data_IF_647919553179
#
_entry.id   IF_647919553179
#
_cell.length_a   1.000
_cell.length_b   1.000
_cell.length_c   1.000
_cell.angle_alpha   90.00
_cell.angle_beta   90.00
_cell.angle_gamma   90.00
#
_symmetry.space_group_name_H-M   'P 1'
#
loop_
_entity.id
_entity.type
_entity.pdbx_description
1 polymer ?
#
# COMPACT_ATOMS: atom_id res chain seq x y z
N UNK A 1 25.31 4.78 32.61
CA UNK A 1 24.50 5.84 31.63
C UNK A 1 24.52 5.47 30.01
N UNK A 2 25.34 4.38 29.73
CA UNK A 2 25.35 3.88 28.46
C UNK A 2 24.14 3.28 27.83
N UNK A 3 23.44 2.15 28.66
CA UNK A 3 22.52 1.39 28.36
C UNK A 3 21.22 1.80 27.55
N UNK A 4 20.87 2.73 28.17
CA UNK A 4 19.51 3.61 28.03
C UNK A 4 19.80 4.41 26.56
N UNK A 5 21.26 4.57 26.07
CA UNK A 5 21.04 5.53 25.27
C UNK A 5 21.07 4.13 23.85
N UNK A 6 21.57 3.30 24.10
CA UNK A 6 21.58 2.05 23.28
C UNK A 6 20.06 1.64 23.13
N UNK A 7 19.36 1.42 23.87
CA UNK A 7 18.10 1.02 23.76
C UNK A 7 17.23 2.12 23.26
N UNK A 8 17.76 3.54 23.23
CA UNK A 8 16.69 4.49 22.46
C UNK A 8 17.20 4.27 20.34
N UNK A 9 18.34 3.88 20.58
CA UNK A 9 18.99 3.83 18.70
C UNK A 9 18.05 2.35 18.39
N UNK A 10 17.85 1.87 18.97
CA UNK A 10 16.82 0.67 18.67
C UNK A 10 15.58 1.05 17.66
N UNK A 11 14.65 2.19 18.53
CA UNK A 11 13.88 2.56 18.12
C UNK A 11 13.93 3.81 17.29
N UNK A 12 14.78 4.40 16.87
CA UNK A 12 15.13 5.62 15.25
C UNK A 12 15.56 4.61 14.45
N UNK A 13 14.83 5.15 13.35
CA UNK A 13 15.13 4.50 11.77
C UNK A 13 15.99 5.48 10.94
N UNK A 14 16.89 5.47 10.33
CA UNK A 14 17.35 6.61 9.55
C UNK A 14 17.34 6.32 8.17
N UNK A 15 16.29 7.18 7.41
CA UNK A 15 16.13 6.62 6.28
C UNK A 15 17.21 7.58 5.58
N UNK A 16 17.11 7.68 3.56
CA UNK A 16 17.89 8.62 3.20
C UNK A 16 16.70 9.84 3.24
N UNK A 17 17.13 10.75 2.99
CA UNK A 17 16.97 12.57 2.81
C UNK A 17 15.75 12.35 1.43
N UNK A 18 15.95 11.31 0.56
CA UNK A 18 15.43 11.57 -0.66
C UNK A 18 14.40 10.17 -0.48
N UNK A 19 13.63 9.77 0.78
CA UNK A 19 12.60 9.41 0.98
C UNK A 19 11.28 9.57 0.75
N UNK A 20 10.77 9.36 -0.42
CA UNK A 20 9.57 9.62 -0.65
C UNK A 20 8.39 8.98 -0.16
N UNK A 21 7.58 10.20 0.64
CA UNK A 21 6.39 9.91 1.17
C UNK A 21 4.74 9.88 0.83
N UNK A 22 3.72 9.66 0.56
CA UNK A 22 2.97 9.35 0.47
C UNK A 22 1.46 9.00 1.26
N UNK A 23 0.31 9.24 1.14
CA UNK A 23 -1.00 9.12 2.23
C UNK A 23 -1.97 9.56 0.75
N UNK A 24 -3.02 8.54 1.06
CA UNK A 24 -4.41 8.31 0.34
C UNK A 24 -5.51 8.25 1.18
N UNK A 25 -6.57 7.97 1.11
CA UNK A 25 -7.48 7.26 1.65
C UNK A 25 -8.61 6.92 0.56
N UNK A 26 -8.86 5.83 0.93
CA UNK A 26 -10.00 4.95 0.19
C UNK A 26 -11.27 4.92 1.04
N UNK A 27 -12.49 5.35 0.69
CA UNK A 27 -13.64 5.27 1.48
C UNK A 27 -14.50 4.07 0.14
N UNK A 28 -15.14 2.83 0.71
CA UNK A 28 -15.57 2.28 0.09
C UNK A 28 -16.92 2.11 0.49
N UNK A 29 -18.04 1.81 -0.53
CA UNK A 29 -19.53 2.39 0.23
C UNK A 29 -19.99 0.89 -1.21
N UNK A 30 -20.65 -0.05 -0.45
CA UNK A 30 -21.15 -1.10 -0.93
C UNK A 30 -22.52 -0.52 -1.37
N UNK A 31 -22.65 -0.85 -3.19
CA UNK A 31 -23.84 -0.64 -3.92
C UNK A 31 -25.03 -2.18 -3.07
N UNK A 32 -25.35 -1.91 -2.46
CA UNK A 32 -26.64 -3.16 -1.38
C UNK A 32 -27.86 -2.34 -2.53
N UNK A 33 -28.64 -3.38 -2.78
CA UNK A 33 -29.86 -3.39 -3.11
C UNK A 33 -31.23 -2.32 -2.72
N UNK A 34 -31.06 -1.79 -0.88
CA UNK A 34 -31.10 -0.95 -0.56
C UNK A 34 -31.09 0.44 -0.95
N UNK A 35 -29.84 0.54 -1.27
CA UNK A 35 -28.93 1.95 -1.56
C UNK A 35 -29.47 1.95 -3.06
N UNK A 36 -29.87 1.15 -4.08
CA UNK A 36 -30.09 1.70 -5.92
C UNK A 36 -31.98 1.83 -5.55
N UNK A 37 -31.98 1.30 -4.46
CA UNK A 37 -33.83 1.43 -4.42
C UNK A 37 -34.49 2.82 -4.02
N UNK A 38 -33.16 3.55 -3.17
CA UNK A 38 -33.46 4.87 -3.29
C UNK A 38 -33.01 5.84 -4.06
N UNK A 39 -32.56 5.40 -5.41
CA UNK A 39 -32.08 5.78 -6.58
C UNK A 39 -32.71 5.29 -8.00
N UNK A 40 -33.61 4.62 -7.72
CA UNK A 40 -34.49 3.93 -8.96
C UNK A 40 -34.88 4.47 -10.17
N UNK A 41 -35.33 6.21 -9.70
CA UNK A 41 -35.60 6.94 -10.93
C UNK A 41 -34.29 7.22 -11.16
N UNK A 42 -32.99 7.18 -11.38
CA UNK A 42 -31.92 7.65 -11.53
C UNK A 42 -31.71 6.49 -12.41
N UNK A 43 -31.82 5.26 -12.32
CA UNK A 43 -31.75 3.97 -13.18
C UNK A 43 -32.37 3.68 -14.41
N UNK A 44 -32.14 3.99 -15.61
CA UNK A 44 -32.90 3.44 -16.96
C UNK A 44 -32.71 2.43 -17.25
N UNK A 45 -33.37 0.84 -16.65
CA UNK A 45 -33.73 0.11 -16.78
C UNK A 45 -34.16 -0.04 -17.89
N UNK A 46 -33.17 -1.02 -18.79
CA UNK A 46 -33.85 -1.12 -20.70
C UNK A 46 -32.65 -0.22 -21.31
N UNK A 47 -31.90 0.55 -20.86
CA UNK A 47 -30.63 1.01 -22.04
C UNK A 47 -29.05 0.28 -21.62
N UNK A 48 -28.33 0.24 -22.30
CA UNK A 48 -27.22 0.04 -22.90
C UNK A 48 -26.30 0.45 -21.69
N UNK A 49 -26.75 1.81 -21.05
CA UNK A 49 -25.90 2.08 -19.76
C UNK A 49 -26.96 2.36 -18.56
N UNK A 50 -27.41 1.80 -17.97
CA UNK A 50 -28.98 1.72 -16.79
C UNK A 50 -28.27 2.83 -15.83
N UNK A 51 -26.75 2.37 -15.30
CA UNK A 51 -26.35 3.27 -14.25
C UNK A 51 -25.58 4.80 -14.10
N UNK A 52 -25.76 4.90 -15.70
CA UNK A 52 -25.30 5.92 -16.01
C UNK A 52 -25.22 7.21 -15.42
N UNK A 53 -26.79 7.62 -15.04
CA UNK A 53 -26.76 8.71 -14.57
C UNK A 53 -26.93 8.88 -13.04
N UNK A 54 -26.96 7.20 -12.45
CA UNK A 54 -27.04 7.43 -10.95
C UNK A 54 -25.04 7.67 -10.82
N UNK A 55 -24.82 7.31 -11.37
CA UNK A 55 -23.01 7.11 -11.17
C UNK A 55 -22.69 8.59 -11.32
N UNK A 56 -23.47 9.34 -12.36
CA UNK A 56 -23.11 10.58 -12.72
C UNK A 56 -23.62 11.59 -11.53
N UNK A 57 -24.66 11.31 -11.04
CA UNK A 57 -25.24 12.29 -9.53
C UNK A 57 -24.44 12.05 -8.62
N UNK A 58 -23.91 10.86 -8.27
CA UNK A 58 -23.09 10.19 -6.84
C UNK A 58 -21.60 10.58 -7.25
N UNK A 59 -21.53 10.95 -8.38
CA UNK A 59 -19.73 11.55 -8.92
C UNK A 59 -19.82 13.12 -8.22
N UNK A 60 -21.21 13.84 -9.22
CA UNK A 60 -21.62 15.22 -8.95
C UNK A 60 -21.36 15.94 -7.32
N UNK A 61 -22.51 14.68 -6.74
CA UNK A 61 -22.09 14.79 -5.20
C UNK A 61 -21.01 15.15 -4.35
N UNK A 62 -20.58 14.23 -4.58
CA UNK A 62 -19.00 13.76 -4.17
C UNK A 62 -17.91 14.80 -4.33
N UNK A 63 -17.94 15.32 -5.70
CA UNK A 63 -17.22 16.44 -6.21
C UNK A 63 -17.58 17.93 -5.55
N UNK A 64 -19.20 18.06 -5.29
CA UNK A 64 -19.99 19.39 -4.87
C UNK A 64 -19.36 19.40 -2.59
N UNK A 65 -18.98 18.27 -2.37
CA UNK A 65 -18.91 18.10 -1.11
C UNK A 65 -17.16 18.16 -1.03
N UNK A 66 -16.59 17.91 -1.92
CA UNK A 66 -14.72 18.25 -1.87
C UNK A 66 -14.54 19.53 -2.24
N UNK A 67 -15.25 20.16 -2.79
CA UNK A 67 -15.11 21.81 -3.39
C UNK A 67 -15.41 22.65 -2.03
N UNK A 68 -15.94 22.07 -0.76
CA UNK A 68 -16.10 22.69 0.65
C UNK A 68 -14.96 22.49 1.54
N UNK A 69 -13.89 21.66 0.79
CA UNK A 69 -12.87 21.52 1.77
C UNK A 69 -11.46 22.34 0.92
N UNK A 70 -10.26 21.81 1.75
CA UNK A 70 -8.50 21.95 1.40
C UNK A 70 -8.24 20.95 0.16
N UNK A 71 -9.50 19.82 0.08
CA UNK A 71 -8.69 18.52 -0.63
C UNK A 71 -8.49 18.94 -2.24
N UNK A 72 -7.24 19.02 -2.62
CA UNK A 72 -7.63 19.09 -4.33
C UNK A 72 -7.57 17.93 -5.12
N UNK A 73 -7.44 16.68 -4.38
CA UNK A 73 -6.86 15.79 -5.06
C UNK A 73 -7.83 14.64 -4.82
N UNK A 74 -9.10 14.43 -5.68
CA UNK A 74 -10.42 13.59 -5.61
C UNK A 74 -10.86 12.61 -6.71
N UNK A 75 -10.90 11.15 -6.67
CA UNK A 75 -11.46 10.64 -7.11
C UNK A 75 -12.55 9.65 -7.31
N UNK A 76 -13.51 9.85 -7.90
CA UNK A 76 -14.78 8.85 -8.05
C UNK A 76 -14.19 7.46 -8.30
N UNK A 77 -14.65 6.18 -7.99
CA UNK A 77 -14.57 4.77 -8.82
C UNK A 77 -15.41 4.13 -8.42
N UNK A 78 -16.43 3.95 -9.81
CA UNK A 78 -17.74 2.84 -9.75
C UNK A 78 -17.45 2.14 -11.32
N UNK A 79 -16.42 1.65 -10.92
CA UNK A 79 -16.04 0.55 -12.12
C UNK A 79 -15.35 -0.89 -12.21
N UNK A 80 -15.58 -1.17 -10.53
CA UNK A 80 -14.90 -2.74 -9.91
C UNK A 80 -13.25 -2.91 -9.89
N UNK A 81 -12.95 -1.51 -10.63
CA UNK A 81 -11.07 -1.52 -10.37
C UNK A 81 -10.46 -1.29 -9.31
N UNK A 82 -9.75 -1.53 -9.06
CA UNK A 82 -8.59 -1.73 -7.37
C UNK A 82 -7.90 -0.72 -8.02
N UNK A 83 -7.95 0.92 -6.99
CA UNK A 83 -7.08 2.07 -7.19
C UNK A 83 -5.93 0.98 -6.59
N UNK A 84 -4.65 1.93 -7.05
CA UNK A 84 -3.49 1.86 -6.63
C UNK A 84 -2.97 3.13 -6.67
N UNK A 85 -2.30 3.42 -5.95
CA UNK A 85 -1.18 4.91 -5.33
C UNK A 85 -0.44 5.19 -5.65
N UNK A 86 0.86 5.50 -6.04
CA UNK A 86 2.13 5.30 -5.98
C UNK A 86 2.94 6.80 -6.34
N UNK A 87 4.20 7.10 -5.71
CA UNK A 87 5.19 8.20 -5.83
C UNK A 87 5.46 8.40 -6.97
N UNK A 88 5.53 9.60 -7.96
CA UNK A 88 6.08 9.01 -9.12
C UNK A 88 6.09 10.91 -9.44
N UNK A 89 7.63 11.18 -9.88
CA UNK A 89 8.00 12.68 -10.68
C UNK A 89 7.26 13.05 -11.64
N UNK A 90 6.31 12.14 -12.52
CA UNK A 90 5.45 12.67 -13.17
C UNK A 90 4.20 11.72 -13.34
N UNK A 91 3.10 12.67 -13.66
CA UNK A 91 1.57 12.29 -13.42
C UNK A 91 1.35 11.54 -14.47
N UNK A 92 0.73 10.10 -13.80
CA UNK A 92 0.53 9.48 -15.00
C UNK A 92 -0.94 8.24 -13.85
N UNK A 93 -2.32 8.67 -15.13
CA UNK A 93 -2.70 7.61 -14.37
C UNK A 93 -3.16 6.66 -15.54
N UNK A 94 -2.89 5.33 -15.38
CA UNK A 94 -3.27 4.17 -16.14
C UNK A 94 -4.35 3.09 -15.58
N UNK A 95 -5.24 2.38 -16.45
CA UNK A 95 -6.03 1.48 -15.79
C UNK A 95 -5.74 0.01 -17.28
N UNK A 96 -5.59 -0.77 -15.93
CA UNK A 96 -5.57 -2.12 -16.75
C UNK A 96 -6.89 -2.83 -16.38
N UNK A 97 -7.21 -4.16 -17.15
CA UNK A 97 -8.43 -4.69 -16.94
C UNK A 97 -8.91 -4.34 -14.88
N UNK A 98 -8.12 -4.72 -14.22
CA UNK A 98 -8.46 -4.54 -12.65
C UNK A 98 -8.12 -4.07 -11.94
N UNK A 99 -6.99 -2.46 -12.34
CA UNK A 99 -6.66 -1.56 -11.76
C UNK A 99 -7.10 -0.06 -12.47
N UNK A 100 -7.00 0.72 -11.47
CA UNK A 100 -6.62 1.98 -11.78
C UNK A 100 -5.02 2.63 -10.79
N UNK A 101 -3.99 2.97 -11.52
CA UNK A 101 -2.85 2.90 -10.77
C UNK A 101 -2.90 4.80 -11.12
N UNK A 102 -2.82 5.20 -9.75
CA UNK A 102 -2.53 6.74 -9.88
C UNK A 102 -0.88 6.81 -9.27
N UNK A 103 -0.27 7.69 -10.67
CA UNK A 103 1.28 7.76 -10.88
C UNK A 103 1.16 9.47 -10.29
N UNK A 104 1.70 9.78 -8.70
CA UNK A 104 1.41 11.57 -8.67
C UNK A 104 2.61 11.69 -7.57
N UNK A 105 2.98 13.43 -7.71
CA UNK A 105 3.93 13.51 -6.43
C UNK A 105 2.71 14.90 -5.88
N UNK A 106 2.67 14.58 -4.41
CA UNK A 106 1.93 14.96 -3.44
C UNK A 106 2.16 16.76 -3.28
N UNK A 107 3.27 16.50 -3.81
CA UNK A 107 3.99 17.99 -3.91
C UNK A 107 3.72 18.99 -5.39
N UNK A 108 3.24 18.57 -6.31
CA UNK A 108 3.08 19.07 -7.29
C UNK A 108 1.87 18.81 -8.45
N UNK A 109 1.65 17.34 -7.98
CA UNK A 109 0.02 17.09 -8.56
C UNK A 109 -1.19 17.30 -8.21
N UNK A 110 -2.40 17.78 -8.38
CA UNK A 110 -3.13 17.97 -8.24
C UNK A 110 -3.87 16.68 -9.58
N UNK A 111 -5.72 16.41 -8.97
CA UNK A 111 -6.38 15.34 -9.77
C UNK A 111 -8.27 15.39 -9.40
N UNK A 112 -8.48 15.68 -10.37
CA UNK A 112 -10.25 15.22 -10.56
C UNK A 112 -10.52 14.10 -11.66
N UNK A 113 -10.76 13.31 -11.00
CA UNK A 113 -11.18 12.18 -12.12
C UNK A 113 -12.11 11.26 -11.86
N UNK A 114 -13.34 10.99 -12.62
CA UNK A 114 -14.19 9.73 -12.53
C UNK A 114 -13.78 8.64 -13.34
N UNK A 115 -14.23 7.67 -13.00
CA UNK A 115 -14.27 5.99 -13.72
C UNK A 115 -15.10 5.35 -13.33
N UNK A 116 -16.26 5.45 -14.42
CA UNK A 116 -17.18 4.85 -13.92
C UNK A 116 -17.37 3.75 -15.72
N UNK A 117 -18.74 2.64 -15.41
CA UNK A 117 -19.23 1.96 -16.59
C UNK A 117 -20.89 2.27 -15.97
N UNK A 118 -21.33 3.01 -16.86
CA UNK A 118 -22.71 3.15 -16.64
C UNK A 118 -23.58 1.64 -17.36
N UNK A 119 -22.78 0.72 -17.90
CA UNK A 119 -23.68 -0.76 -18.68
C UNK A 119 -23.76 -1.36 -17.84
N UNK A 120 -22.72 -1.68 -16.41
CA UNK A 120 -22.65 -2.56 -15.19
C UNK A 120 -22.89 -1.91 -14.01
N UNK A 121 -24.02 -2.36 -12.70
CA UNK A 121 -23.97 -2.50 -11.43
C UNK A 121 -22.11 -2.74 -11.00
N UNK A 122 -21.30 -2.11 -10.54
CA UNK A 122 -20.44 -2.19 -9.36
C UNK A 122 -20.44 -2.50 -8.67
N UNK A 123 -19.80 -3.48 -8.25
CA UNK A 123 -20.21 -4.02 -6.17
C UNK A 123 -20.25 -2.97 -5.29
N UNK A 124 -19.41 -2.07 -5.76
CA UNK A 124 -19.15 -0.62 -5.05
C UNK A 124 -18.44 0.35 -5.52
N UNK A 125 -19.01 1.70 -5.18
CA UNK A 125 -18.21 3.20 -4.91
C UNK A 125 -16.92 3.01 -4.44
N UNK A 126 -16.04 3.29 -5.04
CA UNK A 126 -14.69 3.71 -4.17
C UNK A 126 -14.25 5.40 -4.24
N UNK A 127 -14.46 6.05 -3.39
CA UNK A 127 -13.91 7.05 -3.32
C UNK A 127 -12.22 7.77 -3.25
N UNK A 128 -11.34 7.92 -3.76
CA UNK A 128 -9.76 8.13 -3.61
C UNK A 128 -9.71 9.76 -3.27
N UNK A 129 -8.86 10.03 -1.86
CA UNK A 129 -8.29 11.09 -1.50
C UNK A 129 -6.90 11.05 -1.97
N UNK A 130 -6.28 11.92 -2.69
CA UNK A 130 -4.76 11.94 -2.59
C UNK A 130 -4.14 12.93 -1.62
N UNK A 131 -3.11 13.02 -0.89
CA UNK A 131 -2.86 14.11 -0.39
C UNK A 131 -1.87 14.75 -0.76
N UNK A 132 -1.70 16.27 -0.50
CA UNK A 132 -1.28 17.21 -1.43
C UNK A 132 -0.35 18.28 -0.11
N UNK A 133 0.68 18.47 -0.61
CA UNK A 133 1.47 19.15 0.25
C UNK A 133 2.76 18.97 0.37
N UNK A 134 3.63 19.39 1.45
CA UNK A 134 5.11 19.15 1.63
C UNK A 134 5.66 18.15 2.71
N UNK A 135 4.76 18.11 3.43
CA UNK A 135 4.80 17.77 4.80
C UNK A 135 3.72 16.64 5.63
N UNK A 136 3.32 15.58 4.15
CA UNK A 136 1.92 15.12 4.01
C UNK A 136 1.76 14.15 5.51
N UNK A 137 2.94 13.30 5.86
CA UNK A 137 2.77 12.48 6.53
C UNK A 137 2.97 13.00 8.10
N UNK A 138 2.73 14.43 8.13
CA UNK A 138 3.01 15.65 9.78
C UNK A 138 1.40 15.77 10.18
N UNK A 139 1.33 15.85 8.37
CA UNK A 139 -0.26 16.96 8.44
C UNK A 139 -1.30 15.63 8.02
N UNK A 140 -0.45 14.15 8.57
CA UNK A 140 -1.51 12.91 7.70
C UNK A 140 -2.97 13.09 8.85
N UNK A 141 -2.85 13.40 9.88
CA UNK A 141 -4.04 13.52 11.24
C UNK A 141 -4.90 14.24 10.31
N UNK A 142 -4.93 15.95 10.09
CA UNK A 142 -5.45 17.00 9.61
C UNK A 142 -6.38 16.12 8.21
N UNK A 143 -5.27 15.43 7.39
CA UNK A 143 -5.84 15.34 6.16
C UNK A 143 -7.08 13.93 6.28
N UNK A 144 -6.98 13.46 7.00
CA UNK A 144 -7.89 11.94 7.34
C UNK A 144 -9.38 12.59 8.10
N UNK A 145 -9.14 14.03 9.02
CA UNK A 145 -10.08 14.34 9.66
C UNK A 145 -10.66 15.59 8.31
N UNK A 146 -9.81 16.39 7.65
CA UNK A 146 -10.86 17.07 6.12
C UNK A 146 -11.86 15.51 5.15
N UNK A 147 -10.80 14.64 4.86
CA UNK A 147 -11.60 13.20 4.42
C UNK A 147 -13.00 12.64 4.66
N UNK A 148 -13.12 12.59 6.40
CA UNK A 148 -13.88 12.55 6.78
C UNK A 148 -15.11 13.55 7.09
N UNK A 149 -14.87 14.84 7.24
CA UNK A 149 -15.78 15.69 7.01
C UNK A 149 -16.05 15.92 5.78
N UNK A 150 -15.66 15.67 4.37
CA UNK A 150 -15.76 15.51 3.21
C UNK A 150 -17.30 14.13 3.20
N UNK A 151 -16.91 12.87 3.70
CA UNK A 151 -17.80 11.66 3.77
C UNK A 151 -18.65 12.09 4.42
N UNK A 152 -19.21 12.76 5.33
CA UNK A 152 -20.47 13.11 6.06
C UNK A 152 -21.35 14.08 5.71
N UNK A 153 -20.15 14.91 4.73
CA UNK A 153 -21.54 15.98 3.80
C UNK A 153 -22.00 14.83 2.84
N UNK A 154 -21.25 14.40 1.78
CA UNK A 154 -21.27 13.43 0.86
C UNK A 154 -22.20 12.41 1.46
N UNK A 155 -22.18 11.90 2.25
CA UNK A 155 -23.30 11.27 2.86
C UNK A 155 -24.65 11.79 3.27
N UNK A 156 -24.80 12.36 3.63
CA UNK A 156 -25.83 13.83 4.20
C UNK A 156 -26.31 14.01 2.88
N UNK A 157 -25.92 14.15 1.66
CA UNK A 157 -26.49 14.74 0.24
C UNK A 157 -26.88 13.34 -0.32
N UNK A 158 -26.74 12.61 0.03
CA UNK A 158 -26.91 11.20 -1.12
C UNK A 158 -27.59 10.32 -0.23
N UNK A 159 -28.04 10.40 0.90
CA UNK A 159 -28.79 9.57 1.95
C UNK A 159 -28.33 8.19 2.20
N UNK A 160 -26.72 8.22 1.89
CA UNK A 160 -26.05 7.10 2.24
C UNK A 160 -25.63 6.80 3.69
N UNK A 161 -25.91 5.52 4.15
CA UNK A 161 -25.90 5.64 5.91
C UNK A 161 -24.33 5.42 5.85
N UNK A 162 -23.74 6.41 6.66
CA UNK A 162 -22.47 6.67 7.28
C UNK A 162 -21.58 5.84 7.51
N UNK A 163 -22.37 5.23 8.33
CA UNK A 163 -21.84 3.76 8.92
C UNK A 163 -21.34 2.40 7.94
N UNK A 164 -22.30 2.51 6.81
CA UNK A 164 -21.76 1.38 5.47
C UNK A 164 -20.49 2.00 4.98
N UNK A 165 -20.02 3.24 4.94
CA UNK A 165 -18.95 3.97 4.54
C UNK A 165 -17.36 3.18 4.92
N UNK A 166 -16.76 2.65 4.91
CA UNK A 166 -15.63 1.35 5.03
C UNK A 166 -13.99 2.53 4.73
N UNK A 167 -13.58 2.97 5.61
CA UNK A 167 -12.50 3.93 5.40
C UNK A 167 -10.80 3.06 5.62
N UNK A 168 -10.21 3.37 4.26
CA UNK A 168 -8.69 2.94 4.63
C UNK A 168 -8.07 3.81 4.70
N UNK A 169 -7.44 4.17 5.17
CA UNK A 169 -6.37 5.11 5.05
C UNK A 169 -4.44 4.63 5.22
N UNK A 170 -4.12 4.51 4.21
CA UNK A 170 -2.84 4.23 3.34
C UNK A 170 -2.04 5.42 3.19
N UNK A 171 -0.66 4.76 4.17
CA UNK A 171 0.58 5.80 3.98
C UNK A 171 1.71 4.74 4.08
N UNK A 172 2.38 5.27 3.18
CA UNK A 172 3.54 4.80 2.70
C UNK A 172 4.97 5.54 2.39
N UNK A 173 6.24 4.88 2.78
CA UNK A 173 6.88 6.08 2.96
C UNK A 173 8.03 5.31 1.62
N UNK A 174 8.51 5.54 0.55
CA UNK A 174 9.35 4.58 -0.12
C UNK A 174 10.91 5.38 -0.20
N UNK A 175 12.17 4.53 -0.17
CA UNK A 175 13.22 4.68 -0.34
C UNK A 175 14.04 3.50 -1.05
N UNK A 176 15.56 3.98 -1.58
CA UNK A 176 16.22 3.04 -2.00
C UNK A 176 17.25 3.03 -0.83
N UNK A 177 17.54 1.29 -0.29
CA UNK A 177 18.04 1.25 0.87
C UNK A 177 19.77 1.48 0.83
N UNK A 178 20.09 1.76 -0.36
CA UNK A 178 21.68 2.03 -0.41
C UNK A 178 21.92 3.27 -1.10
N UNK A 179 21.39 4.30 -1.49
CA UNK A 179 20.60 5.69 -1.68
C UNK A 179 22.31 6.26 -1.00
N UNK A 180 22.79 6.30 0.20
CA UNK A 180 23.82 7.15 0.67
C UNK A 180 25.23 6.19 -0.01
N UNK A 181 25.09 5.00 -0.56
CA UNK A 181 26.15 4.44 -1.61
C UNK A 181 26.46 5.38 -2.83
N UNK A 182 25.34 5.90 -2.95
CA UNK A 182 25.20 6.76 -4.84
C UNK A 182 25.20 7.59 -4.71
N UNK A 183 26.05 8.27 -3.30
CA UNK A 183 25.98 10.03 -3.16
C UNK A 183 24.99 10.69 -2.32
N UNK A 184 23.81 10.00 -2.32
CA UNK A 184 22.78 10.89 -1.73
C UNK A 184 23.43 11.20 -0.26
N UNK A 185 23.28 12.22 -0.19
CA UNK A 185 24.03 12.72 1.34
C UNK A 185 22.63 13.32 2.22
N UNK A 186 22.68 12.61 3.76
CA UNK A 186 21.50 13.41 4.60
C UNK A 186 20.22 11.97 4.89
N UNK A 187 20.41 12.18 6.22
CA UNK A 187 18.97 11.13 6.97
C UNK A 187 18.33 11.84 7.79
N UNK A 188 16.98 11.29 7.67
CA UNK A 188 15.76 11.52 8.44
C UNK A 188 15.79 10.68 9.11
N UNK A 189 15.38 10.96 10.62
CA UNK A 189 15.10 10.50 11.84
C UNK A 189 13.27 9.73 11.95
N UNK A 190 13.22 8.27 11.67
CA UNK A 190 11.69 8.37 11.72
C UNK A 190 11.87 7.01 13.25
N UNK A 191 10.49 7.14 13.50
CA UNK A 191 9.91 6.18 14.66
C UNK A 191 8.96 5.48 14.46
N UNK A 192 8.32 5.04 13.17
CA UNK A 192 7.55 4.61 12.71
C UNK A 192 6.48 4.06 14.03
N UNK A 193 6.07 5.26 14.24
CA UNK A 193 4.55 5.27 15.36
C UNK A 193 4.03 4.62 14.55
N UNK A 194 2.59 3.65 15.31
CA UNK A 194 1.45 3.50 14.65
C UNK A 194 0.53 4.56 13.77
N UNK A 195 -0.28 4.41 13.23
CA UNK A 195 -1.03 5.37 12.93
C UNK A 195 -2.18 5.93 13.97
N UNK A 196 -2.46 4.93 14.92
CA UNK A 196 -3.42 5.09 15.90
C UNK A 196 -2.50 6.11 17.24
N UNK A 197 -1.37 5.76 17.26
CA UNK A 197 -0.48 6.56 17.67
C UNK A 197 -0.16 7.90 17.48
N UNK A 198 0.11 8.34 16.49
CA UNK A 198 0.37 9.68 15.58
C UNK A 198 -1.01 10.53 15.63
N UNK A 199 -2.29 9.57 15.39
CA UNK A 199 -3.08 10.72 14.95
C UNK A 199 -4.12 10.83 16.56
N UNK A 200 -3.54 10.05 17.67
CA UNK A 200 -4.14 10.31 19.25
C UNK A 200 -2.88 11.75 19.70
N UNK A 201 -1.77 11.86 19.01
CA UNK A 201 -1.09 12.79 19.57
C UNK A 201 -1.84 14.31 18.86
N UNK A 202 -2.26 14.08 17.78
CA UNK A 202 -3.19 15.22 17.03
C UNK A 202 -4.40 15.14 17.24
N UNK A 203 -4.88 14.56 18.87
CA UNK A 203 -6.56 14.48 18.78
C UNK A 203 -7.39 13.73 18.46
N UNK A 204 -7.45 13.35 17.32
CA UNK A 204 -7.75 12.86 16.66
C UNK A 204 -7.72 11.03 17.11
N UNK A 205 -8.88 10.33 17.64
CA UNK A 205 -9.13 9.40 17.89
C UNK A 205 -9.85 8.42 16.77
N UNK A 206 -9.39 7.23 16.71
CA UNK A 206 -9.60 6.51 15.61
C UNK A 206 -11.01 5.28 16.54
N UNK A 207 -11.70 5.27 15.93
CA UNK A 207 -12.19 3.97 16.29
C UNK A 207 -11.82 2.64 16.87
N UNK A 208 -12.37 1.88 17.58
CA UNK A 208 -11.88 0.90 18.69
C UNK A 208 -11.16 -0.29 18.02
N UNK A 209 -12.37 -0.91 16.98
CA UNK A 209 -12.39 -1.78 15.63
C UNK A 209 -11.61 -1.55 14.27
N UNK A 210 -10.28 -1.81 14.54
CA UNK A 210 -9.34 -1.52 13.20
C UNK A 210 -8.80 -2.49 12.81
N UNK A 211 -8.66 -2.21 11.10
CA UNK A 211 -7.98 -3.99 10.70
C UNK A 211 -6.44 -3.14 10.15
N UNK A 212 -5.64 -2.71 11.11
CA UNK A 212 -4.19 -1.99 10.75
C UNK A 212 -3.24 -3.22 10.45
N UNK A 213 -2.43 -2.72 9.82
CA UNK A 213 -1.29 -3.82 8.87
C UNK A 213 -0.04 -2.55 8.84
N UNK A 214 1.03 -3.38 9.50
CA UNK A 214 2.28 -2.56 8.97
C UNK A 214 2.89 -3.63 8.30
N UNK A 215 3.75 -3.64 6.95
CA UNK A 215 4.64 -4.52 6.45
C UNK A 215 5.42 -3.75 5.11
N UNK A 216 6.43 -3.96 4.65
CA UNK A 216 7.50 -3.78 3.78
C UNK A 216 7.07 -4.36 2.36
N UNK A 217 6.98 -3.72 1.01
CA UNK A 217 7.34 -4.27 0.14
C UNK A 217 8.79 -3.94 -0.66
N UNK A 218 9.99 -4.61 -0.58
CA UNK A 218 11.31 -4.66 -1.46
C UNK A 218 10.81 -4.67 -3.16
N UNK A 219 11.56 -4.05 -3.98
CA UNK A 219 11.22 -4.47 -5.48
C UNK A 219 12.56 -4.54 -5.84
N UNK A 220 12.97 -5.98 -6.09
CA UNK A 220 14.53 -6.17 -6.46
C UNK A 220 14.50 -6.25 -8.00
N UNK A 221 15.13 -5.45 -8.82
CA UNK A 221 15.22 -5.76 -9.97
C UNK A 221 16.08 -6.98 -10.98
N UNK A 222 15.52 -7.52 -12.01
CA UNK A 222 16.74 -8.75 -12.23
C UNK A 222 16.91 -8.15 -13.28
N UNK A 223 18.70 -7.49 -13.47
CA UNK A 223 19.18 -7.47 -14.09
C UNK A 223 20.17 -8.52 -14.55
N UNK A 224 20.77 -8.30 -15.46
CA UNK A 224 22.13 -9.54 -15.94
C UNK A 224 23.10 -9.85 -14.92
N UNK A 225 23.55 -9.07 -14.43
CA UNK A 225 24.19 -9.90 -12.98
C UNK A 225 23.68 -11.00 -12.15
N UNK A 226 22.66 -10.21 -11.49
CA UNK A 226 21.64 -11.15 -10.75
C UNK A 226 21.19 -12.43 -11.41
N UNK A 227 21.20 -12.11 -12.53
CA UNK A 227 20.95 -13.60 -13.82
C UNK A 227 22.09 -14.20 -13.47
N UNK A 228 23.62 -13.64 -13.78
CA UNK A 228 24.61 -14.71 -14.01
C UNK A 228 25.16 -15.30 -12.59
N UNK A 229 24.34 -14.65 -11.55
CA UNK A 229 24.89 -15.84 -10.30
C UNK A 229 24.58 -17.78 -10.67
N UNK A 230 23.61 -17.29 -11.35
CA UNK A 230 23.16 -19.38 -11.73
C UNK A 230 23.26 -19.24 -12.94
N UNK A 231 23.59 -20.69 -13.18
CA UNK A 231 23.43 -21.42 -14.47
C UNK A 231 21.56 -21.48 -15.02
N UNK A 232 21.75 -20.51 -16.16
CA UNK A 232 20.29 -20.62 -16.78
C UNK A 232 20.84 -21.65 -17.82
N UNK A 233 19.58 -22.98 -17.93
CA UNK A 233 19.49 -23.73 -19.45
C UNK A 233 18.26 -23.51 -19.70
N UNK A 234 18.62 -22.76 -20.99
CA UNK A 234 17.87 -22.25 -21.89
C UNK A 234 16.86 -23.60 -22.38
N UNK A 235 17.44 -24.22 -22.45
CA UNK A 235 16.54 -25.63 -23.07
C UNK A 235 15.62 -26.36 -22.12
N UNK A 236 15.89 -26.20 -20.48
CA UNK A 236 15.64 -26.71 -19.45
C UNK A 236 13.24 -25.65 -19.15
N UNK A 237 12.48 -27.31 -19.10
CA UNK A 237 11.90 -26.87 -18.13
C UNK A 237 12.28 -26.00 -16.78
N UNK A 238 11.00 -25.45 -16.28
CA UNK A 238 11.71 -24.41 -15.12
C UNK A 238 13.13 -24.09 -14.84
N UNK A 239 13.12 -23.33 -16.27
CA UNK A 239 15.02 -22.61 -16.59
C UNK A 239 15.31 -21.74 -15.28
N UNK A 240 14.24 -20.37 -15.23
CA UNK A 240 14.69 -20.16 -13.61
C UNK A 240 14.59 -20.40 -12.45
N UNK A 241 14.42 -21.52 -11.62
CA UNK A 241 14.34 -22.25 -10.96
C UNK A 241 14.92 -22.10 -9.48
N UNK A 242 15.99 -21.91 -10.17
CA UNK A 242 17.46 -22.07 -9.58
C UNK A 242 18.05 -20.41 -9.11
N UNK A 243 17.63 -19.35 -9.98
CA UNK A 243 17.27 -18.07 -9.71
C UNK A 243 16.78 -17.90 -8.93
N UNK A 244 15.24 -18.72 -8.94
CA UNK A 244 14.42 -17.93 -7.19
C UNK A 244 14.49 -18.77 -6.38
N UNK A 245 14.74 -19.82 -6.39
CA UNK A 245 15.65 -20.55 -5.25
C UNK A 245 16.69 -19.65 -4.62
N UNK A 246 17.77 -19.55 -5.15
CA UNK A 246 18.97 -18.07 -5.00
C UNK A 246 18.45 -17.37 -3.64
N UNK A 247 17.53 -16.63 -4.63
CA UNK A 247 17.09 -15.20 -3.72
C UNK A 247 15.76 -15.65 -2.94
N UNK A 248 15.47 -16.45 -3.00
CA UNK A 248 14.28 -17.17 -1.43
C UNK A 248 14.98 -17.73 -0.31
N UNK A 249 16.31 -18.17 -1.04
CA UNK A 249 17.14 -18.67 0.22
C UNK A 249 17.69 -17.38 1.23
N UNK A 250 18.35 -16.50 -0.06
CA UNK A 250 18.76 -15.78 0.54
C UNK A 250 18.04 -15.05 1.05
N UNK A 251 16.75 -14.18 0.86
CA UNK A 251 16.05 -13.73 1.83
C UNK A 251 15.23 -14.26 2.95
N UNK A 252 15.03 -15.49 2.88
CA UNK A 252 14.53 -16.03 4.21
C UNK A 252 15.39 -16.09 4.89
N UNK A 253 16.79 -16.79 4.71
CA UNK A 253 17.78 -17.07 5.80
C UNK A 253 18.38 -15.51 6.35
N UNK A 254 18.42 -14.37 5.57
CA UNK A 254 18.91 -13.02 6.41
C UNK A 254 17.91 -12.59 7.45
N UNK A 255 16.72 -12.83 6.61
CA UNK A 255 15.36 -12.26 7.27
C UNK A 255 15.30 -13.10 8.85
N UNK A 256 15.08 -14.88 8.71
CA UNK A 256 15.26 -14.71 10.43
C UNK A 256 16.71 -15.07 11.13
N UNK A 257 17.48 -14.78 10.47
CA UNK A 257 18.84 -14.05 11.26
C UNK A 257 18.29 -12.65 12.08
N UNK A 258 17.91 -11.93 11.23
CA UNK A 258 17.23 -10.83 12.06
C UNK A 258 16.32 -10.66 12.65
N UNK A 259 15.52 -11.83 13.08
CA UNK A 259 13.62 -11.83 13.75
C UNK A 259 12.56 -11.37 13.29
N UNK A 260 12.84 -11.35 11.83
CA UNK A 260 12.25 -11.06 10.79
C UNK A 260 11.39 -12.96 10.19
N UNK A 261 9.65 -13.10 10.92
CA UNK A 261 9.37 -14.81 10.97
C UNK A 261 8.45 -14.54 9.49
N UNK A 262 8.00 -13.83 8.99
CA UNK A 262 6.26 -13.54 8.04
C UNK A 262 6.86 -12.48 7.25
N UNK A 263 6.33 -12.94 5.80
CA UNK A 263 6.46 -12.60 4.64
C UNK A 263 6.11 -13.50 3.37
N UNK A 264 6.97 -13.24 2.48
CA UNK A 264 6.52 -13.69 0.96
C UNK A 264 7.90 -13.24 -0.20
N UNK A 265 8.09 -13.97 -0.58
CA UNK A 265 8.56 -13.72 -2.35
C UNK A 265 8.15 -14.10 -3.61
N UNK A 266 7.88 -13.12 -3.93
CA UNK A 266 6.43 -12.91 -5.07
C UNK A 266 7.49 -12.66 -6.66
N UNK A 267 7.93 -13.49 -7.84
CA UNK A 267 8.64 -13.58 -8.91
C UNK A 267 7.39 -14.04 -9.71
N UNK A 268 6.09 -14.15 -9.83
CA UNK A 268 5.43 -14.83 -10.50
C UNK A 268 4.45 -13.63 -12.21
N UNK A 269 5.22 -12.25 -11.71
CA UNK A 269 4.53 -11.15 -12.41
C UNK A 269 3.44 -10.74 -11.99
N UNK A 270 2.80 -11.27 -11.16
CA UNK A 270 1.48 -10.52 -10.41
C UNK A 270 1.64 -9.49 -9.24
N UNK A 271 0.69 -8.94 -9.12
CA UNK A 271 0.42 -7.42 -8.10
C UNK A 271 0.48 -7.84 -6.54
N UNK A 272 1.05 -8.23 -5.90
CA UNK A 272 1.06 -8.43 -4.33
C UNK A 272 -0.13 -7.00 -3.57
N UNK A 273 -0.93 -7.72 -3.02
CA UNK A 273 -1.78 -6.92 -2.17
C UNK A 273 -2.12 -7.91 -0.69
N UNK A 274 -1.22 -6.85 0.26
CA UNK A 274 -0.97 -7.44 1.31
C UNK A 274 -2.42 -6.84 2.29
N UNK A 275 -2.66 -7.68 2.70
CA UNK A 275 -4.16 -7.18 3.91
C UNK A 275 -4.24 -8.00 5.15
N UNK A 276 -4.99 -7.06 5.72
CA UNK A 276 -5.68 -8.20 7.13
C UNK A 276 -6.47 -9.45 6.86
N UNK A 277 -6.29 -10.69 7.03
CA UNK A 277 -7.26 -11.63 7.08
C UNK A 277 -7.23 -12.59 8.38
N UNK A 278 -8.28 -12.88 8.66
CA UNK A 278 -8.24 -13.87 9.61
C UNK A 278 -7.42 -15.27 9.66
N UNK A 279 -7.76 -16.12 8.96
CA UNK A 279 -6.53 -17.10 8.55
C UNK A 279 -5.72 -16.42 7.52
N UNK A 280 -4.42 -17.21 7.08
CA UNK A 280 -3.52 -17.23 6.09
C UNK A 280 -4.11 -17.68 4.92
N UNK A 281 -3.59 -16.59 3.87
CA UNK A 281 -4.30 -16.92 2.24
C UNK A 281 -3.96 -16.20 1.19
N UNK A 282 -3.62 -16.95 0.42
CA UNK A 282 -3.26 -16.89 -1.27
C UNK A 282 -4.02 -17.00 -1.80
N UNK A 283 -4.62 -15.51 -2.59
CA UNK A 283 -5.75 -15.33 -3.51
C UNK A 283 -4.84 -14.80 -4.97
N UNK A 284 -4.94 -15.92 -5.99
CA UNK A 284 -4.52 -15.10 -7.54
C UNK A 284 -5.75 -14.86 -7.76
N UNK A 285 -6.07 -13.59 -8.86
CA UNK A 285 -7.16 -12.97 -9.03
C UNK A 285 -6.80 -12.31 -10.31
N UNK A 286 -6.80 -12.24 -11.29
CA UNK A 286 -6.32 -11.75 -12.64
C UNK A 286 -4.74 -11.58 -12.04
N UNK A 287 -4.39 -10.28 -12.39
CA UNK A 287 -3.30 -9.56 -12.48
C UNK A 287 -2.71 -9.27 -10.88
N UNK A 288 -3.50 -9.57 -9.90
CA UNK A 288 -3.66 -9.59 -8.82
C UNK A 288 -3.12 -10.85 -7.66
N UNK A 289 -2.66 -10.35 -6.67
CA UNK A 289 -2.07 -11.55 -5.54
C UNK A 289 -2.61 -11.22 -4.20
N UNK A 290 -3.68 -11.56 -3.82
CA UNK A 290 -3.95 -11.12 -2.46
C UNK A 290 -3.58 -12.37 -1.85
N UNK A 291 -2.73 -11.20 -0.74
CA UNK A 291 -1.56 -12.08 0.49
C UNK A 291 -2.50 -12.04 2.22
N UNK A 292 -3.24 -12.57 2.40
CA UNK A 292 -4.06 -12.54 3.43
C UNK A 292 -3.15 -12.93 5.07
N UNK A 293 -2.76 -11.80 6.06
CA UNK A 293 -2.11 -12.05 7.30
C UNK A 293 -2.93 -11.71 8.37
N UNK A 294 -2.45 -12.34 9.55
CA UNK A 294 -2.83 -12.15 10.89
C UNK A 294 -1.92 -11.37 11.72
N UNK A 295 -2.52 -10.09 12.18
CA UNK A 295 -1.01 -9.42 12.87
C UNK A 295 -0.87 -10.26 13.76
N UNK A 296 -1.88 -11.03 14.41
CA UNK A 296 -2.18 -11.80 15.73
C UNK A 296 -0.99 -12.42 16.20
N UNK A 297 -0.98 -13.65 14.26
CA UNK A 297 0.03 -14.84 14.54
C UNK A 297 1.52 -14.49 14.56
N UNK A 298 2.24 -14.78 15.30
CA UNK A 298 3.70 -14.38 15.18
C UNK A 298 4.73 -15.85 14.31
N UNK A 299 3.78 -16.63 14.32
CA UNK A 299 4.66 -17.84 12.90
C UNK A 299 3.98 -18.15 11.40
N UNK A 300 3.99 -17.34 11.16
CA UNK A 300 3.52 -16.88 9.47
C UNK A 300 4.14 -17.17 8.64
N UNK A 301 5.61 -17.74 8.39
CA UNK A 301 6.65 -18.30 7.88
C UNK A 301 6.44 -17.10 6.79
N UNK A 302 7.16 -17.88 5.78
CA UNK A 302 7.47 -17.57 4.00
C UNK A 302 6.67 -18.24 2.89
N UNK A 303 5.85 -17.24 2.15
CA UNK A 303 5.35 -17.71 1.01
C UNK A 303 6.05 -17.55 -0.28
N UNK A 304 6.07 -18.71 -0.80
CA UNK A 304 7.22 -18.36 -2.11
C UNK A 304 6.33 -18.70 -3.13
N UNK A 305 6.11 -17.92 -4.54
CA UNK A 305 5.39 -18.14 -5.26
C UNK A 305 5.75 -17.20 -6.53
N UNK A 306 6.24 -18.30 -7.44
CA UNK A 306 6.96 -17.99 -8.72
C UNK A 306 6.64 -18.87 -10.00
N UNK A 307 6.81 -18.31 -11.15
CA UNK A 307 6.76 -19.24 -12.29
C UNK A 307 7.52 -19.70 -12.99
N UNK A 308 8.36 -20.75 -12.96
CA UNK A 308 9.71 -21.30 -12.81
C UNK A 308 10.06 -21.00 -14.57
N UNK A 309 9.37 -21.05 -15.21
CA UNK A 309 9.42 -21.02 -17.05
C UNK A 309 9.50 -19.21 -17.28
N UNK A 310 9.42 -18.62 -16.47
CA UNK A 310 9.09 -17.25 -16.62
C UNK A 310 10.18 -16.30 -16.05
N UNK A 311 10.66 -15.38 -16.64
CA UNK A 311 11.36 -14.47 -15.96
C UNK A 311 10.93 -12.89 -15.95
N UNK A 312 10.82 -12.72 -14.73
CA UNK A 312 10.30 -11.09 -14.00
C UNK A 312 11.37 -10.04 -13.71
N UNK A 313 10.29 -9.01 -14.11
CA UNK A 313 11.84 -7.65 -14.37
C UNK A 313 12.09 -7.32 -12.78
N UNK A 314 11.07 -7.62 -12.14
CA UNK A 314 11.48 -7.91 -10.54
C UNK A 314 10.47 -8.54 -9.78
N UNK A 315 11.86 -9.27 -8.21
CA UNK A 315 10.88 -9.88 -7.62
C UNK A 315 10.66 -9.49 -6.12
N UNK A 316 9.45 -9.33 -5.83
CA UNK A 316 8.86 -9.00 -4.96
C UNK A 316 9.48 -9.29 -3.24
N UNK A 317 10.35 -9.02 -2.64
CA UNK A 317 10.48 -9.41 -1.14
C UNK A 317 9.16 -8.80 -0.10
N UNK A 318 8.55 -9.61 0.87
CA UNK A 318 7.75 -8.90 1.45
C UNK A 318 7.69 -9.38 2.74
N UNK A 319 7.81 -8.66 3.99
CA UNK A 319 8.37 -8.48 5.26
C UNK A 319 6.55 -8.23 5.76
N UNK A 320 6.64 -8.55 6.93
CA UNK A 320 4.67 -8.22 7.12
C UNK A 320 5.25 -8.67 8.85
N UNK A 321 4.30 -7.30 9.70
CA UNK A 321 4.50 -7.16 11.03
C UNK A 321 3.69 -7.64 12.10
N UNK A 322 3.77 -8.61 12.95
CA UNK A 322 3.56 -8.76 13.85
C UNK A 322 2.92 -7.71 14.76
N UNK A 323 2.19 -8.69 15.88
CA UNK A 323 1.80 -7.24 16.92
C UNK A 323 3.11 -7.27 18.13
N UNK A 324 4.08 -8.72 17.54
CA UNK A 324 5.87 -8.70 18.39
C UNK A 324 6.37 -8.08 18.23
N UNK A 325 6.41 -7.14 16.04
CA UNK A 325 7.68 -6.24 16.03
C UNK A 325 7.10 -5.12 16.01
N UNK A 326 5.73 -4.51 16.85
CA UNK A 326 5.15 -3.65 17.52
C UNK A 326 6.10 -3.34 19.16
N UNK A 327 6.46 -2.23 19.11
CA UNK A 327 7.39 -1.80 20.40
C UNK A 327 6.39 -0.76 21.16
N UNK A 328 6.53 -0.30 22.38
CA UNK A 328 6.20 0.80 22.85
C UNK A 328 6.01 2.03 22.02
N UNK A 329 7.63 2.35 21.04
CA UNK A 329 8.06 3.31 20.67
C UNK A 329 7.35 3.19 18.63
N UNK A 330 6.91 2.30 18.67
CA UNK A 330 6.08 1.93 17.16
C UNK A 330 6.62 0.83 16.76
N UNK A 331 6.77 0.54 15.57
CA UNK A 331 7.50 -0.06 14.49
C UNK A 331 9.44 0.39 13.98
N UNK A 332 9.76 1.38 14.76
CA UNK A 332 11.29 1.49 14.70
C UNK A 332 11.94 0.38 14.84
N UNK A 333 12.00 -0.75 15.53
CA UNK A 333 12.53 -1.47 15.39
C UNK A 333 12.33 -3.20 14.38
N UNK A 334 11.08 -2.38 14.12
CA UNK A 334 11.01 -4.03 12.96
C UNK A 334 11.50 -3.53 11.67
N UNK A 335 11.87 -2.25 11.49
CA UNK A 335 12.33 -1.49 9.91
C UNK A 335 14.29 -1.66 10.33
N UNK A 336 14.26 -1.08 11.22
CA UNK A 336 15.85 -1.92 11.46
C UNK A 336 16.35 -3.04 10.98
N UNK A 337 15.45 -3.85 11.67
CA UNK A 337 15.56 -5.42 11.54
C UNK A 337 15.43 -5.11 9.67
N UNK A 338 14.54 -5.17 9.38
CA UNK A 338 14.25 -5.27 7.77
C UNK A 338 15.67 -4.78 6.93
N UNK A 339 16.23 -3.22 7.46
CA UNK A 339 17.06 -3.02 6.94
C UNK A 339 19.12 -3.46 7.10
N UNK A 340 18.92 -4.25 8.21
CA UNK A 340 19.67 -5.50 8.40
C UNK A 340 19.59 -6.77 7.70
N UNK A 341 18.24 -7.11 7.21
CA UNK A 341 18.57 -8.12 6.74
C UNK A 341 18.39 -8.24 5.65
N UNK A 342 18.01 -7.07 4.80
CA UNK A 342 18.17 -6.65 3.14
C UNK A 342 19.66 -6.60 3.03
N UNK A 343 20.46 -5.66 3.98
CA UNK A 343 22.17 -5.82 3.86
C UNK A 343 22.93 -6.61 3.93
N UNK A 344 21.81 -8.28 4.73
CA UNK A 344 22.47 -9.20 4.69
C UNK A 344 22.53 -10.22 3.41
N UNK A 345 21.23 -10.18 2.52
CA UNK A 345 20.47 -10.52 1.38
C UNK A 345 21.86 -9.89 0.58
N UNK A 346 21.81 -8.51 0.53
CA UNK A 346 22.84 -7.98 -0.58
C UNK A 346 23.82 -8.48 -0.39
N UNK A 347 24.51 -9.08 0.54
CA UNK A 347 26.09 -9.19 0.80
C UNK A 347 25.76 -10.58 -0.26
N UNK A 348 25.14 -11.53 0.46
CA UNK A 348 24.56 -12.99 -0.28
C UNK A 348 24.11 -12.48 -1.52
N UNK A 349 23.72 -11.77 -2.27
CA UNK A 349 24.08 -11.48 -3.43
C UNK A 349 24.69 -11.07 -4.54
N UNK A 350 25.93 -10.69 -3.86
CA UNK A 350 27.27 -9.97 -4.54
C UNK A 350 26.72 -8.37 -4.87
N UNK A 351 25.54 -8.04 -3.93
CA UNK A 351 25.23 -6.46 -4.17
C UNK A 351 26.07 -5.18 -4.92
N UNK A 352 26.20 -4.66 -6.06
CA UNK A 352 26.66 -3.47 -6.33
C UNK A 352 26.15 -1.77 -5.71
N UNK A 353 26.38 -2.17 -4.76
CA UNK A 353 25.40 -1.27 -3.86
C UNK A 353 25.43 0.58 -4.30
N UNK A 354 26.35 0.66 -5.21
CA UNK A 354 26.75 1.93 -6.00
C UNK A 354 25.66 2.27 -7.06
N UNK A 355 25.55 0.88 -7.78
CA UNK A 355 24.35 0.85 -8.77
C UNK A 355 23.06 0.27 -8.76
N UNK A 356 23.45 -0.59 -8.27
CA UNK A 356 21.56 -1.40 -8.03
C UNK A 356 21.22 -0.80 -7.56
N UNK A 357 19.85 -0.95 -7.58
CA UNK A 357 18.31 -0.11 -6.68
C UNK A 357 17.60 -0.96 -5.81
N UNK A 358 17.75 -1.28 -4.77
CA UNK A 358 17.05 -1.97 -3.58
C UNK A 358 16.02 -1.05 -2.70
N UNK A 359 14.83 -0.94 -3.35
CA UNK A 359 13.61 -0.11 -3.57
C UNK A 359 12.67 -0.47 -2.32
N UNK A 360 12.79 0.10 -1.20
CA UNK A 360 11.80 0.02 -0.07
C UNK A 360 10.81 0.31 0.11
N UNK A 361 9.79 0.14 -0.16
CA UNK A 361 8.31 0.61 0.09
C UNK A 361 7.74 -0.14 1.45
N UNK A 362 7.89 1.08 2.78
CA UNK A 362 7.21 0.49 4.31
C UNK A 362 5.48 1.55 3.98
N UNK A 363 4.93 0.38 4.28
CA UNK A 363 3.22 0.51 4.28
C UNK A 363 2.90 0.32 5.58
N UNK A 364 1.59 1.62 5.97
CA UNK A 364 1.29 1.17 6.95
C UNK A 364 -0.47 1.74 6.85
N UNK A 365 -1.23 0.77 7.26
CA UNK A 365 -2.86 0.57 6.63
C UNK A 365 -3.61 0.56 8.03
N UNK A 366 -4.40 1.43 7.91
CA UNK A 366 -5.49 0.87 8.60
C UNK A 366 -6.75 1.14 8.18
N UNK A 367 -7.69 0.55 8.55
CA UNK A 367 -9.22 -0.02 7.52
C UNK A 367 -10.05 -0.02 8.75
N UNK A 368 -11.48 0.89 8.71
CA UNK A 368 -12.54 1.03 9.75
C UNK A 368 -13.94 1.01 9.26
N UNK A 369 -15.02 0.99 9.37
CA UNK A 369 -16.34 1.72 9.29
C UNK A 369 -16.05 3.17 10.03
N UNK A 370 -17.11 4.49 9.52
CA UNK A 370 -17.17 5.41 9.73
C UNK A 370 -18.21 5.22 11.28
N UNK A 371 -18.14 5.36 12.48
CA UNK A 371 -19.49 5.39 13.52
C UNK A 371 -20.04 6.70 13.68
N UNK A 372 -21.89 6.38 13.48
CA UNK A 372 -22.56 7.63 14.06
C UNK A 372 -22.17 8.96 14.46
#
# INVERSE_FOLDING_TARGET
MSVSRTRNLQHKVYIPSSARENQYLMAKIPLTDELLASFDELIAKGSETPFEALYQHLSDSFFKATDKSTIESAQFIANDKFPRVRYSPEKLTAQTKQQVLFLYDPKFHTSRNTFVNGANKAKKITLIFLANGDDIRVESAKFHNEVKNVLLDFAKQTNIDISQIRVCDHQHLTYDLFAKNKGIEGSQSHKFRSMTDRYLADKLQLPQETDALTYAVVDLPLNRRIRSLVTIDDTASDKYIELYNLVADAFINSAKQHNLHNGAVIANGLVPIVRRAEDENVIKDGELLMLGYNPKHSSGGYTCKWDANKLVDSIQLIFVASEQDKTSHGYGKFVNQIQQALSSFAKQLDYVVEKEELILRLHQHIGFYLEK
#
